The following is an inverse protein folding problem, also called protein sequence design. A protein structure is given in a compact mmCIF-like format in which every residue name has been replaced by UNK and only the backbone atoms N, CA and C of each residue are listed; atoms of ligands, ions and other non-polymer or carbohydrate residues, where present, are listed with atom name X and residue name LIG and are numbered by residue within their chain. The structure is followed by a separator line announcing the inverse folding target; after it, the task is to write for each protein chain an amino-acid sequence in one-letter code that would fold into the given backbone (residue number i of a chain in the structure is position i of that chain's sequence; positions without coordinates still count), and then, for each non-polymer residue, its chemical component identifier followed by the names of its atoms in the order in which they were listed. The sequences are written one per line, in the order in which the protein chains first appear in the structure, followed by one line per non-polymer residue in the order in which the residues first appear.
data_IF_440911894895
#
_entry.id   IF_440911894895
#
_cell.length_a   1.000
_cell.length_b   1.000
_cell.length_c   1.000
_cell.angle_alpha   90.00
_cell.angle_beta   90.00
_cell.angle_gamma   90.00
#
_symmetry.space_group_name_H-M   'P 1'
#
loop_
_entity.id
_entity.type
_entity.pdbx_description
1 polymer ?
#
# COMPACT_ATOMS: atom_id res chain seq x y z
N UNK A 1 35.49 -13.85 66.25
CA UNK A 1 36.80 -14.14 66.11
C UNK A 1 36.76 -15.39 64.68
N UNK A 2 36.69 -15.08 63.58
CA UNK A 2 37.87 -16.00 62.70
C UNK A 2 37.03 -15.23 61.08
N UNK A 3 38.05 -14.90 60.28
CA UNK A 3 37.91 -14.41 58.94
C UNK A 3 37.98 -15.40 57.83
N UNK A 4 38.08 -15.20 56.83
CA UNK A 4 38.59 -15.95 55.28
C UNK A 4 36.71 -16.30 54.80
N UNK A 5 36.67 -16.14 53.43
CA UNK A 5 37.66 -15.25 52.25
C UNK A 5 36.81 -15.18 51.22
N UNK A 6 36.97 -14.18 50.30
CA UNK A 6 36.36 -13.77 49.29
C UNK A 6 36.82 -14.63 48.52
N UNK A 7 36.15 -15.58 47.46
CA UNK A 7 35.85 -15.94 45.88
C UNK A 7 35.51 -15.00 44.97
N UNK A 8 36.09 -14.51 44.21
CA UNK A 8 35.51 -13.66 43.08
C UNK A 8 35.64 -15.09 41.84
N UNK A 9 34.57 -15.02 41.76
CA UNK A 9 34.15 -15.95 40.31
C UNK A 9 34.18 -15.34 39.27
N UNK A 10 34.47 -14.91 38.10
CA UNK A 10 34.80 -14.32 37.12
C UNK A 10 33.82 -15.15 35.79
N UNK A 11 33.11 -14.14 35.14
CA UNK A 11 32.07 -14.04 34.17
C UNK A 11 32.16 -15.10 33.41
N UNK A 12 31.09 -16.00 33.07
CA UNK A 12 30.77 -16.05 31.40
C UNK A 12 28.90 -16.06 31.22
N UNK A 13 28.84 -15.08 30.93
CA UNK A 13 27.70 -14.88 30.09
C UNK A 13 27.68 -15.73 28.83
N UNK A 14 26.96 -16.35 28.58
CA UNK A 14 26.75 -17.21 27.33
C UNK A 14 25.14 -16.11 27.09
N UNK A 15 25.79 -15.63 26.22
CA UNK A 15 25.10 -14.93 24.98
C UNK A 15 24.72 -15.65 23.78
N UNK A 16 23.08 -16.25 24.36
CA UNK A 16 23.02 -16.56 23.05
C UNK A 16 22.52 -16.04 21.68
N UNK A 17 23.33 -15.91 20.87
CA UNK A 17 22.87 -15.02 19.53
C UNK A 17 22.20 -16.26 18.90
N UNK A 18 20.79 -16.19 18.75
CA UNK A 18 20.05 -16.74 17.38
C UNK A 18 20.22 -15.77 16.33
N UNK A 19 21.70 -16.38 15.55
CA UNK A 19 22.03 -15.86 14.27
C UNK A 19 20.24 -16.32 13.72
N UNK A 20 19.77 -15.45 13.28
CA UNK A 20 18.74 -15.47 12.00
C UNK A 20 20.04 -15.73 10.76
N UNK A 21 20.35 -17.01 10.13
CA UNK A 21 20.76 -16.89 9.25
C UNK A 21 19.89 -16.23 7.76
N UNK A 22 20.53 -14.93 8.02
CA UNK A 22 20.30 -14.74 6.58
C UNK A 22 21.38 -15.71 5.81
N UNK A 23 20.90 -16.17 4.60
CA UNK A 23 21.66 -17.60 3.92
C UNK A 23 21.95 -16.50 2.39
N UNK A 24 22.98 -15.48 3.08
CA UNK A 24 23.44 -14.88 1.92
C UNK A 24 24.73 -15.86 1.12
N UNK A 25 24.85 -15.76 0.29
CA UNK A 25 26.05 -16.43 -0.69
C UNK A 25 26.73 -15.47 -1.15
N UNK A 26 27.59 -15.37 -0.45
CA UNK A 26 29.20 -14.31 -1.47
C UNK A 26 29.60 -14.70 -2.72
N UNK A 27 29.12 -15.50 -3.28
CA UNK A 27 29.28 -15.89 -4.47
C UNK A 27 28.84 -15.09 -5.63
N UNK A 28 29.31 -14.81 -6.78
CA UNK A 28 29.16 -14.04 -7.83
C UNK A 28 27.73 -14.87 -8.55
N UNK A 29 26.63 -13.94 -8.57
CA UNK A 29 25.40 -14.39 -9.24
C UNK A 29 25.48 -15.54 -10.90
N UNK A 30 26.45 -15.67 -10.98
CA UNK A 30 26.49 -16.52 -11.99
C UNK A 30 26.96 -17.69 -11.75
N UNK A 31 27.89 -18.11 -10.61
CA UNK A 31 28.08 -19.19 -9.68
C UNK A 31 26.49 -19.90 -9.24
N UNK A 32 26.16 -19.31 -8.45
CA UNK A 32 24.79 -19.50 -7.47
C UNK A 32 23.55 -19.88 -8.77
N UNK A 33 23.88 -19.46 -10.05
CA UNK A 33 22.82 -19.96 -11.06
C UNK A 33 22.40 -21.13 -11.18
N UNK A 34 24.46 -21.22 -11.91
CA UNK A 34 25.00 -22.72 -12.08
C UNK A 34 24.64 -24.00 -11.70
N UNK A 35 24.66 -23.46 -9.85
CA UNK A 35 24.64 -24.53 -8.83
C UNK A 35 22.89 -24.90 -9.01
N UNK A 36 22.37 -24.50 -9.64
CA UNK A 36 20.84 -24.40 -9.17
C UNK A 36 20.15 -24.91 -10.78
N UNK A 37 21.40 -25.37 -11.42
CA UNK A 37 20.88 -26.31 -13.07
C UNK A 37 20.37 -24.73 -13.78
N UNK A 38 20.10 -23.21 -13.82
CA UNK A 38 19.84 -22.13 -14.33
C UNK A 38 20.95 -21.73 -14.56
N UNK A 39 20.71 -21.29 -16.02
CA UNK A 39 21.81 -20.69 -17.54
C UNK A 39 21.55 -18.97 -17.26
N UNK A 40 22.38 -18.08 -16.87
CA UNK A 40 22.12 -16.26 -17.30
C UNK A 40 21.84 -16.93 -18.49
N UNK A 41 21.16 -15.89 -19.05
CA UNK A 41 20.64 -15.36 -20.22
C UNK A 41 22.02 -14.94 -21.20
N UNK A 42 22.65 -15.49 -22.20
CA UNK A 42 24.01 -14.92 -22.52
C UNK A 42 23.70 -14.53 -23.60
N UNK A 43 23.81 -12.95 -24.28
CA UNK A 43 23.22 -12.03 -25.51
C UNK A 43 24.78 -12.06 -26.42
N UNK A 44 25.44 -13.44 -26.39
CA UNK A 44 26.87 -13.03 -26.99
C UNK A 44 26.19 -13.82 -28.14
N UNK A 45 25.75 -12.46 -29.33
CA UNK A 45 25.53 -13.31 -30.69
C UNK A 45 25.78 -11.74 -31.53
N UNK A 46 27.41 -12.04 -32.28
CA UNK A 46 28.08 -10.79 -33.16
C UNK A 46 27.10 -9.68 -33.60
N UNK A 47 27.66 -8.63 -33.66
CA UNK A 47 27.91 -7.67 -35.34
C UNK A 47 26.91 -6.57 -36.03
N UNK A 48 26.04 -5.95 -35.04
CA UNK A 48 25.50 -4.64 -36.39
C UNK A 48 24.51 -3.64 -35.14
N UNK A 49 25.06 -2.79 -35.34
CA UNK A 49 24.55 -1.62 -34.24
C UNK A 49 23.37 -0.96 -33.86
N UNK A 50 22.93 -1.18 -32.94
CA UNK A 50 21.14 -0.98 -32.65
C UNK A 50 21.28 -1.18 -31.32
N UNK A 51 21.19 -0.41 -30.01
CA UNK A 51 20.20 -0.87 -29.19
C UNK A 51 19.11 -1.76 -29.08
N UNK A 52 19.15 -3.09 -27.79
CA UNK A 52 18.00 -3.93 -27.65
C UNK A 52 17.12 -2.50 -27.28
N UNK A 53 15.71 -2.18 -28.45
CA UNK A 53 14.66 -1.98 -27.72
C UNK A 53 14.24 -2.43 -26.90
N UNK A 54 13.73 -2.31 -25.81
CA UNK A 54 12.99 -2.80 -25.13
C UNK A 54 11.82 -3.56 -25.51
N UNK A 55 11.95 -5.06 -25.11
CA UNK A 55 10.23 -5.95 -25.85
C UNK A 55 9.32 -4.64 -25.72
N UNK A 56 8.52 -4.24 -26.47
CA UNK A 56 7.29 -3.32 -26.44
C UNK A 56 6.20 -3.94 -25.52
N UNK A 57 5.84 -4.03 -24.14
CA UNK A 57 4.82 -4.18 -23.75
C UNK A 57 3.83 -4.19 -24.25
N UNK A 58 3.00 -5.09 -24.62
CA UNK A 58 1.64 -4.50 -25.26
C UNK A 58 0.54 -4.13 -24.84
N UNK A 59 0.42 -2.92 -25.60
CA UNK A 59 -0.22 -1.66 -24.50
C UNK A 59 -1.81 -2.17 -24.68
N UNK A 60 -2.34 -2.41 -23.64
CA UNK A 60 -3.49 -2.99 -23.61
C UNK A 60 -4.09 -1.64 -23.20
N UNK A 61 -5.26 -0.73 -24.39
CA UNK A 61 -5.58 0.38 -24.36
C UNK A 61 -6.15 0.52 -23.08
N UNK A 62 -6.48 -0.28 -22.39
CA UNK A 62 -7.20 -0.47 -20.56
C UNK A 62 -6.79 0.76 -19.82
N UNK A 63 -4.51 0.50 -19.94
CA UNK A 63 -3.92 0.95 -18.84
C UNK A 63 -2.65 2.07 -19.77
N UNK A 64 -2.85 3.24 -19.40
CA UNK A 64 -2.02 4.26 -20.25
C UNK A 64 -1.53 4.62 -18.42
N UNK A 65 -0.05 4.19 -18.76
CA UNK A 65 0.68 5.59 -17.29
C UNK A 65 1.45 6.40 -17.83
N UNK A 66 0.54 7.80 -17.13
CA UNK A 66 0.76 8.90 -16.92
C UNK A 66 1.45 9.84 -16.04
N UNK A 67 2.73 10.30 -16.54
CA UNK A 67 3.37 11.09 -15.54
C UNK A 67 2.88 12.51 -15.85
N UNK A 68 2.26 13.14 -14.49
CA UNK A 68 2.56 14.52 -14.50
C UNK A 68 1.90 15.80 -14.54
N UNK A 69 0.76 15.69 -14.06
CA UNK A 69 -0.36 17.08 -14.67
C UNK A 69 -1.39 16.73 -13.38
N UNK A 70 -2.36 17.19 -12.82
CA UNK A 70 -3.49 17.33 -12.44
C UNK A 70 -4.29 16.24 -13.13
N UNK A 71 -4.34 15.14 -12.16
CA UNK A 71 -4.26 14.27 -12.65
C UNK A 71 -4.85 13.49 -13.79
N UNK A 72 -5.23 12.82 -15.06
CA UNK A 72 -6.42 12.59 -15.87
C UNK A 72 -7.35 12.59 -15.28
N UNK A 73 -8.66 12.35 -15.71
CA UNK A 73 -9.59 11.85 -14.82
C UNK A 73 -9.69 10.22 -15.52
N UNK A 74 -9.86 9.36 -14.45
CA UNK A 74 -9.91 7.90 -14.73
C UNK A 74 -11.20 7.31 -14.48
N UNK A 75 -11.69 6.43 -15.52
CA UNK A 75 -12.88 5.58 -15.23
C UNK A 75 -12.54 4.40 -13.87
N UNK A 76 -13.43 4.15 -13.55
CA UNK A 76 -13.45 3.06 -12.34
C UNK A 76 -14.44 2.18 -12.25
N UNK A 77 -14.97 2.68 -13.36
CA UNK A 77 -16.56 1.58 -13.90
C UNK A 77 -17.91 2.54 -14.35
N UNK A 78 -18.57 2.60 -12.87
CA UNK A 78 -19.78 3.12 -12.78
C UNK A 78 -19.41 4.68 -12.02
N UNK A 79 -18.15 4.90 -12.06
CA UNK A 79 -17.65 6.41 -11.53
C UNK A 79 -16.39 6.78 -12.13
N UNK A 80 -15.99 8.50 -12.20
CA UNK A 80 -14.62 8.74 -12.75
C UNK A 80 -14.32 9.61 -11.79
N UNK A 81 -12.65 9.31 -11.10
CA UNK A 81 -11.57 10.14 -10.42
C UNK A 81 -10.77 10.72 -10.53
N UNK A 82 -10.39 11.64 -10.47
CA UNK A 82 -9.15 12.23 -10.55
C UNK A 82 -8.34 12.59 -9.57
N UNK A 83 -7.09 11.37 -9.38
CA UNK A 83 -6.26 10.85 -8.80
C UNK A 83 -5.12 11.91 -8.95
N UNK A 84 -3.99 12.55 -7.68
CA UNK A 84 -3.02 12.99 -7.70
C UNK A 84 -1.91 13.00 -8.99
N UNK A 85 -1.20 13.87 -9.09
CA UNK A 85 -0.70 13.45 -10.18
C UNK A 85 0.94 12.57 -9.90
N UNK A 86 0.77 12.70 -8.94
CA UNK A 86 2.44 11.87 -8.53
C UNK A 86 1.91 10.38 -7.57
N UNK A 87 0.01 10.07 -7.92
CA UNK A 87 -0.08 8.46 -7.68
C UNK A 87 0.04 8.38 -8.78
N UNK A 88 0.76 6.93 -8.67
CA UNK A 88 1.17 6.05 -9.78
C UNK A 88 0.09 4.81 -9.33
N UNK A 89 -0.78 4.79 -10.60
CA UNK A 89 -1.94 3.65 -11.18
C UNK A 89 -0.83 2.58 -11.51
N UNK A 90 -1.34 1.36 -10.45
CA UNK A 90 -0.47 -0.06 -10.60
C UNK A 90 -1.61 -1.02 -11.09
N UNK A 91 -1.37 -2.12 -11.21
CA UNK A 91 -2.03 -3.65 -11.73
C UNK A 91 -2.73 -3.84 -10.01
N UNK A 92 -3.98 -4.27 -9.98
CA UNK A 92 -4.31 -4.50 -8.95
C UNK A 92 -3.99 -5.68 -8.17
N UNK A 93 -3.47 -5.70 -7.05
CA UNK A 93 -3.26 -6.58 -6.29
C UNK A 93 -3.67 -8.15 -6.28
N UNK A 94 -5.43 -7.40 -6.06
CA UNK A 94 -6.59 -8.59 -6.39
C UNK A 94 -7.32 -8.72 -7.52
N UNK A 95 -7.99 -10.00 -8.00
CA UNK A 95 -9.36 -9.59 -8.84
C UNK A 95 -10.26 -8.49 -7.96
N UNK A 96 -10.78 -8.73 -6.86
CA UNK A 96 -11.73 -7.77 -6.20
C UNK A 96 -11.54 -6.45 -6.04
N UNK A 97 -9.88 -6.01 -6.43
CA UNK A 97 -10.07 -4.59 -6.18
C UNK A 97 -10.62 -4.07 -7.71
N UNK A 98 -11.02 -2.57 -8.20
CA UNK A 98 -11.33 -2.38 -8.92
C UNK A 98 -10.04 -1.10 -9.27
N UNK A 99 -9.05 -0.76 -8.87
CA UNK A 99 -7.64 0.13 -8.63
C UNK A 99 -7.31 -0.26 -7.70
N UNK A 100 -6.00 -0.07 -8.24
CA UNK A 100 -4.74 0.42 -7.04
C UNK A 100 -4.01 1.40 -7.45
N UNK A 101 -3.14 2.03 -6.29
CA UNK A 101 -2.28 3.22 -6.87
C UNK A 101 -0.74 3.13 -5.38
N UNK A 102 -0.19 3.12 -5.80
CA UNK A 102 1.34 3.76 -5.20
C UNK A 102 1.10 5.52 -5.06
N UNK A 103 1.01 5.53 -3.30
CA UNK A 103 1.37 6.92 -3.23
C UNK A 103 2.58 7.16 -2.59
N UNK A 104 3.51 8.15 -3.12
CA UNK A 104 4.70 8.29 -2.51
C UNK A 104 5.03 8.61 -1.24
N UNK A 105 6.10 7.96 -0.61
CA UNK A 105 6.31 8.89 0.98
C UNK A 105 6.14 10.00 1.04
N UNK A 106 5.87 10.66 2.31
CA UNK A 106 6.83 12.00 2.55
C UNK A 106 7.98 12.38 2.69
N UNK A 107 8.50 13.23 1.98
CA UNK A 107 10.43 13.68 2.14
C UNK A 107 10.87 11.86 1.42
N UNK A 108 10.69 11.23 0.84
CA UNK A 108 11.00 10.00 0.52
C UNK A 108 11.05 8.94 1.08
N UNK A 109 10.28 8.90 2.19
CA UNK A 109 10.03 7.51 2.91
C UNK A 109 9.24 6.84 2.49
N UNK A 110 8.51 5.89 3.23
CA UNK A 110 7.75 4.79 2.84
C UNK A 110 6.71 5.40 2.63
N UNK A 111 6.23 4.79 1.32
CA UNK A 111 4.73 5.17 0.72
C UNK A 111 3.52 4.46 1.33
N UNK A 112 2.95 4.40 0.62
CA UNK A 112 1.13 4.14 0.53
C UNK A 112 0.52 3.58 -0.29
N UNK A 113 -0.35 3.19 -0.09
CA UNK A 113 -1.46 2.30 -0.84
C UNK A 113 -2.43 2.88 -0.86
N UNK A 114 -2.99 3.16 -2.23
CA UNK A 114 -4.78 3.33 -2.16
C UNK A 114 -5.56 2.02 -2.85
N UNK A 115 -6.39 1.64 -2.47
CA UNK A 115 -6.86 0.28 -2.35
C UNK A 115 -8.54 1.03 -3.10
N UNK A 116 -8.92 0.40 -4.04
CA UNK A 116 -10.20 0.28 -4.58
C UNK A 116 -11.04 -0.95 -4.87
N UNK A 117 -12.48 -1.00 -4.00
CA UNK A 117 -12.78 -2.18 -4.47
C UNK A 117 -14.43 -1.50 -4.45
N UNK A 118 -14.65 -2.60 -5.10
CA UNK A 118 -16.74 -1.79 -5.50
C UNK A 118 -17.45 -3.13 -5.70
N UNK A 119 -18.59 -3.28 -4.82
CA UNK A 119 -19.67 -4.11 -4.34
C UNK A 119 -20.62 -4.27 -2.94
N UNK A 120 -21.34 -4.39 -3.34
CA UNK A 120 -23.08 -4.58 -2.21
C UNK A 120 -22.57 -5.31 -0.65
N UNK A 121 -21.38 -4.59 0.06
CA UNK A 121 -20.71 -5.69 1.08
C UNK A 121 -20.93 -5.18 2.41
N UNK A 122 -22.27 -5.42 2.42
CA UNK A 122 -22.72 -4.88 4.00
C UNK A 122 -23.19 -2.97 4.22
N UNK A 123 -23.71 -2.84 5.35
CA UNK A 123 -23.79 -1.48 5.70
C UNK A 123 -22.67 -0.51 5.33
N UNK A 124 -23.02 0.77 5.25
CA UNK A 124 -22.11 1.66 5.68
C UNK A 124 -21.00 1.34 7.36
N UNK A 125 -21.97 1.45 8.28
CA UNK A 125 -21.57 0.80 9.40
C UNK A 125 -21.19 0.28 9.69
N UNK A 126 -21.83 -1.44 9.47
CA UNK A 126 -20.87 -2.56 9.41
C UNK A 126 -19.33 -2.37 8.82
N UNK A 127 -19.22 -1.34 7.70
CA UNK A 127 -18.32 -1.78 6.90
C UNK A 127 -16.97 -0.65 7.90
N UNK A 128 -17.63 0.41 8.48
CA UNK A 128 -16.91 1.40 9.11
C UNK A 128 -16.54 0.65 10.58
N UNK A 129 -17.31 0.24 11.30
CA UNK A 129 -17.14 -0.76 12.20
C UNK A 129 -15.58 -1.82 11.78
N UNK A 130 -15.76 -2.61 10.88
CA UNK A 130 -14.97 -3.55 10.44
C UNK A 130 -13.26 -2.85 10.09
N UNK A 131 -13.38 -1.66 9.85
CA UNK A 131 -11.89 -0.87 9.52
C UNK A 131 -11.66 -0.56 10.54
N UNK A 132 -12.15 -0.08 11.45
CA UNK A 132 -11.71 0.15 12.50
C UNK A 132 -11.35 -0.80 13.59
N UNK A 133 -12.11 -2.13 13.31
CA UNK A 133 -11.60 -3.42 14.54
C UNK A 133 -10.03 -3.71 13.53
N UNK A 134 -9.54 -2.90 12.31
CA UNK A 134 -8.33 -3.39 11.95
C UNK A 134 -7.32 -2.94 12.94
N UNK A 135 -7.41 -2.09 13.77
CA UNK A 135 -6.53 -1.33 14.37
C UNK A 135 -6.53 -1.52 15.63
N UNK A 136 -5.65 -1.93 16.26
CA UNK A 136 -5.67 -1.66 17.80
C UNK A 136 -4.41 -0.53 18.04
N UNK A 137 -3.84 -0.52 19.38
CA UNK A 137 -3.53 0.49 19.98
C UNK A 137 -3.53 2.00 19.78
N UNK A 138 -4.59 2.11 19.34
CA UNK A 138 -5.35 3.24 19.00
C UNK A 138 -5.06 4.45 20.12
N UNK A 139 -4.49 5.57 19.85
CA UNK A 139 -4.37 6.75 20.46
C UNK A 139 -5.37 7.66 20.30
N UNK A 140 -5.84 7.54 19.45
CA UNK A 140 -7.24 8.99 19.24
C UNK A 140 -8.40 7.80 18.50
N UNK A 141 -9.60 8.36 18.16
CA UNK A 141 -10.52 7.81 18.34
C UNK A 141 -10.85 7.76 16.61
N UNK A 142 -11.83 7.35 16.00
CA UNK A 142 -11.81 6.86 14.63
C UNK A 142 -12.78 8.45 14.25
N UNK A 143 -12.25 9.04 13.41
CA UNK A 143 -13.00 10.54 12.80
C UNK A 143 -13.75 9.50 11.88
N UNK A 144 -15.04 10.30 11.44
CA UNK A 144 -15.99 10.25 10.80
C UNK A 144 -16.85 11.39 10.22
N UNK A 145 -16.61 11.56 8.74
CA UNK A 145 -17.34 12.36 8.03
C UNK A 145 -18.27 12.71 6.94
N UNK A 146 -19.02 12.86 6.95
CA UNK A 146 -20.02 12.56 5.60
C UNK A 146 -19.81 13.84 5.19
N UNK A 147 -19.66 13.48 3.35
CA UNK A 147 -19.68 14.47 2.30
C UNK A 147 -20.66 13.57 0.93
N UNK A 148 -20.60 14.84 0.88
CA UNK A 148 -22.01 14.49 -0.88
C UNK A 148 -21.01 15.43 -1.69
N UNK A 149 -20.71 14.24 -2.91
CA UNK A 149 -19.67 14.82 -4.41
C UNK A 149 -20.44 14.63 -5.38
N UNK A 150 -20.20 15.26 -6.59
CA UNK A 150 -20.67 15.31 -8.10
C UNK A 150 -21.06 16.57 -8.68
N UNK A 151 -21.39 15.92 -9.68
CA UNK A 151 -22.50 17.05 -10.50
C UNK A 151 -23.94 17.29 -9.95
N UNK A 152 -24.58 18.35 -10.05
CA UNK A 152 -25.90 18.80 -9.44
C UNK A 152 -26.72 17.63 -10.41
N UNK A 153 -27.55 17.21 -9.74
CA UNK A 153 -28.48 15.92 -9.73
C UNK A 153 -27.89 14.55 -10.24
N UNK A 154 -26.54 14.53 -9.93
CA UNK A 154 -25.75 13.18 -9.90
C UNK A 154 -24.83 12.83 -8.73
N UNK A 155 -25.17 14.04 -7.19
CA UNK A 155 -24.53 13.75 -6.13
C UNK A 155 -24.50 12.26 -5.70
N UNK A 156 -23.56 12.04 -5.00
CA UNK A 156 -23.57 10.60 -4.59
C UNK A 156 -23.14 10.84 -2.98
N UNK A 157 -23.69 10.19 -1.87
CA UNK A 157 -23.24 10.20 -0.77
C UNK A 157 -21.86 9.65 0.07
N UNK A 158 -20.84 10.24 -0.05
CA UNK A 158 -19.81 9.53 0.79
C UNK A 158 -19.15 9.72 2.34
N UNK A 159 -19.27 8.38 2.83
CA UNK A 159 -18.79 8.19 4.48
C UNK A 159 -17.41 8.26 4.37
N UNK A 160 -16.66 9.91 4.85
CA UNK A 160 -15.05 9.49 4.96
C UNK A 160 -14.83 8.80 6.57
N UNK A 161 -13.48 7.89 6.79
CA UNK A 161 -12.95 7.49 7.78
C UNK A 161 -11.68 7.71 7.49
N UNK A 162 -11.31 8.16 9.24
CA UNK A 162 -9.57 8.45 9.41
C UNK A 162 -9.74 7.31 11.22
N UNK A 163 -8.91 6.71 10.74
CA UNK A 163 -8.46 5.56 11.95
C UNK A 163 -6.59 5.54 11.60
N UNK A 164 -6.07 5.34 13.00
CA UNK A 164 -4.36 5.26 13.19
C UNK A 164 -4.45 4.32 14.61
N UNK A 165 -3.18 3.79 14.12
CA UNK A 165 -2.84 2.33 15.63
C UNK A 165 -2.04 1.51 14.72
N UNK A 166 -2.22 0.30 15.30
CA UNK A 166 -1.21 -0.69 14.94
C UNK A 166 -2.25 -1.15 13.90
N UNK A 167 -1.75 -1.44 13.01
CA UNK A 167 -2.98 -2.11 11.58
C UNK A 167 -2.76 -3.84 11.92
N UNK A 168 -4.05 -4.69 12.21
CA UNK A 168 -2.97 -5.65 12.45
C UNK A 168 -3.19 -7.23 10.39
N UNK A 169 -3.88 -5.78 9.64
CA UNK A 169 -3.65 -6.73 8.43
C UNK A 169 -4.78 -6.62 7.66
N UNK A 170 -5.20 -6.88 6.53
CA UNK A 170 -6.41 -7.47 5.92
C UNK A 170 -6.65 -8.78 5.50
N UNK A 171 -7.43 -8.48 4.56
CA UNK A 171 -8.07 -9.90 3.92
C UNK A 171 -6.72 -10.94 3.52
N UNK A 172 -6.08 -10.22 3.05
CA UNK A 172 -4.48 -10.82 2.26
C UNK A 172 -3.24 -10.91 2.88
N UNK A 173 -3.28 -11.03 4.70
CA UNK A 173 -2.75 -11.58 5.07
C UNK A 173 -1.46 -10.32 5.18
N UNK A 174 -0.31 -10.62 6.56
CA UNK A 174 0.47 -9.74 7.22
C UNK A 174 0.82 -9.62 8.59
N UNK A 175 1.84 -9.26 9.34
CA UNK A 175 1.62 -9.44 10.36
C UNK A 175 1.27 -7.94 10.98
N UNK A 176 1.26 -7.52 12.46
CA UNK A 176 0.78 -6.40 12.51
C UNK A 176 1.92 -5.11 12.67
N UNK A 177 1.59 -4.06 11.51
CA UNK A 177 2.19 -2.94 11.81
C UNK A 177 1.80 -1.50 12.28
N UNK A 178 2.82 -1.48 13.54
CA UNK A 178 2.55 -0.06 14.27
C UNK A 178 2.82 1.13 13.28
N UNK A 179 2.28 2.43 13.81
CA UNK A 179 2.41 3.48 13.38
C UNK A 179 1.37 3.68 11.92
N UNK A 180 0.57 2.91 11.31
CA UNK A 180 -0.39 3.01 10.37
C UNK A 180 -1.64 3.81 10.59
N UNK A 181 -1.75 4.91 9.66
CA UNK A 181 -3.27 5.90 9.33
C UNK A 181 -3.82 5.00 8.41
N UNK A 182 -5.03 5.00 7.86
CA UNK A 182 -5.68 4.50 6.96
C UNK A 182 -6.71 5.84 7.13
N UNK A 183 -6.98 6.75 5.56
CA UNK A 183 -7.98 7.35 5.23
C UNK A 183 -9.03 6.30 4.37
N UNK A 184 -10.05 6.21 4.47
CA UNK A 184 -10.90 5.19 4.13
C UNK A 184 -12.54 6.49 3.25
N UNK A 185 -12.88 5.91 2.07
CA UNK A 185 -13.99 6.50 1.81
C UNK A 185 -15.31 5.72 1.40
N UNK A 186 -16.26 5.15 1.76
CA UNK A 186 -17.55 3.92 1.03
C UNK A 186 -18.20 5.64 0.50
N UNK A 187 -18.60 5.43 -1.12
CA UNK A 187 -19.28 5.87 -1.96
C UNK A 187 -20.33 5.08 -1.98
N UNK A 188 -21.74 5.38 -1.20
CA UNK A 188 -23.05 4.99 -1.56
C UNK A 188 -23.58 5.51 -3.26
N UNK A 189 -23.90 4.18 -4.11
CA UNK A 189 -24.42 4.58 -5.25
C UNK A 189 -25.86 3.44 -5.41
N UNK A 190 -26.59 3.76 -3.87
CA UNK A 190 -28.10 3.35 -4.31
C UNK A 190 -28.25 1.97 -4.72
N UNK A 191 -27.18 1.32 -3.90
CA UNK A 191 -27.44 -0.45 -4.18
C UNK A 191 -26.02 -1.44 -4.63
N UNK A 192 -25.14 -0.47 -4.87
CA UNK A 192 -23.50 -0.90 -4.59
C UNK A 192 -22.71 0.54 -4.21
N UNK A 193 -21.49 -0.02 -3.42
CA UNK A 193 -20.67 0.71 -2.62
C UNK A 193 -19.42 0.89 -3.30
N UNK A 194 -18.69 1.89 -3.41
CA UNK A 194 -16.82 1.76 -3.99
C UNK A 194 -16.20 2.18 -2.21
N UNK A 195 -15.46 0.84 -2.16
CA UNK A 195 -14.58 1.10 -0.45
C UNK A 195 -13.35 1.52 -1.14
N UNK A 196 -12.39 2.91 -0.84
CA UNK A 196 -11.36 3.22 -1.14
C UNK A 196 -10.72 3.28 0.45
N UNK A 197 -9.53 2.89 0.62
CA UNK A 197 -8.76 2.38 1.38
C UNK A 197 -7.48 3.13 1.06
N UNK A 198 -6.99 4.54 1.43
CA UNK A 198 -5.42 4.61 1.56
C UNK A 198 -5.02 4.19 2.62
N UNK A 199 -4.24 3.71 2.70
CA UNK A 199 -3.28 2.62 3.65
C UNK A 199 -1.50 3.17 4.13
N UNK A 200 -0.89 3.29 4.65
CA UNK A 200 0.21 3.60 5.12
C UNK A 200 0.99 4.30 6.34
N UNK A 201 2.21 4.51 6.55
CA UNK A 201 2.75 5.11 7.52
C UNK A 201 2.05 6.22 8.28
N UNK A 202 1.99 6.75 9.21
CA UNK A 202 0.97 7.56 10.00
C UNK A 202 1.59 8.41 8.80
N UNK A 203 3.22 9.27 9.28
CA UNK A 203 3.52 10.36 8.37
C UNK A 203 2.99 11.04 7.00
N UNK A 204 3.34 10.03 6.04
CA UNK A 204 2.92 9.47 4.95
C UNK A 204 1.40 9.80 4.58
N UNK A 205 0.53 9.36 5.36
CA UNK A 205 -1.03 9.27 5.23
C UNK A 205 -1.18 10.71 5.93
N UNK A 206 -1.00 11.68 6.94
CA UNK A 206 -1.03 13.37 7.05
C UNK A 206 -0.20 13.75 6.08
N UNK A 207 0.76 13.60 4.97
CA UNK A 207 1.05 14.04 4.21
C UNK A 207 0.07 14.66 3.27
N UNK A 208 -0.80 13.23 2.49
CA UNK A 208 -1.05 13.14 1.48
C UNK A 208 -2.53 13.10 1.85
N UNK A 209 -3.45 14.03 2.97
CA UNK A 209 -4.01 13.80 3.84
C UNK A 209 -5.55 14.75 2.99
N UNK A 210 -5.12 16.23 2.13
CA UNK A 210 -5.37 16.73 1.43
C UNK A 210 -5.62 15.80 0.41
N UNK A 211 -4.55 15.41 -0.67
CA UNK A 211 -4.90 14.84 -1.88
C UNK A 211 -5.59 13.86 -1.93
N UNK A 212 -6.02 13.09 -0.81
CA UNK A 212 -7.12 11.76 -0.43
C UNK A 212 -8.37 12.40 -0.63
N UNK A 213 -8.46 13.76 0.22
CA UNK A 213 -10.27 14.66 0.52
C UNK A 213 -10.24 15.33 -1.15
N UNK A 214 -9.10 15.79 -2.11
CA UNK A 214 -9.53 16.38 -3.32
C UNK A 214 -9.85 14.92 -4.49
N UNK A 215 -8.93 13.91 -4.02
CA UNK A 215 -9.42 12.40 -5.05
C UNK A 215 -10.98 12.38 -4.60
N UNK A 216 -11.68 12.08 -3.32
CA UNK A 216 -12.66 12.10 -3.15
C UNK A 216 -13.41 12.95 -3.66
N UNK A 217 -13.01 14.43 -3.82
CA UNK A 217 -14.54 15.24 -3.73
C UNK A 217 -14.36 15.42 -5.25
N UNK A 218 -13.29 14.81 -6.33
CA UNK A 218 -12.91 14.88 -8.01
C UNK A 218 -14.36 13.65 -8.64
N UNK A 219 -14.87 12.77 -7.55
CA UNK A 219 -16.00 11.84 -7.60
C UNK A 219 -17.35 12.35 -9.18
N UNK A 220 -17.34 11.81 -9.95
CA UNK A 220 -18.47 11.88 -10.52
C UNK A 220 -19.09 10.83 -10.68
N UNK A 221 -20.45 10.84 -11.08
CA UNK A 221 -21.60 9.62 -11.50
C UNK A 221 -21.29 9.60 -12.92
#
# INVERSE_FOLDING_TARGET
MRKAAATRLIAAAFVGMVACSQNYSDQPADVALRERGLQAIDNSGDGGGGSPRAAEIPSDPAYQTTEGGDGERQSLGAITVVPPSEWRSVRPSSSMRKAEYEVPGADGGVGAKLAIFAGPWGSVDDNVARWEAQFSDRKRDTVRRELVVGDAGAEVAVTMVDVAGTFGGGMGGGGPQSHQRMLGAIVDLGGSFYYMKLLGPENTIAYWEEGFESFVQSIRK
#
